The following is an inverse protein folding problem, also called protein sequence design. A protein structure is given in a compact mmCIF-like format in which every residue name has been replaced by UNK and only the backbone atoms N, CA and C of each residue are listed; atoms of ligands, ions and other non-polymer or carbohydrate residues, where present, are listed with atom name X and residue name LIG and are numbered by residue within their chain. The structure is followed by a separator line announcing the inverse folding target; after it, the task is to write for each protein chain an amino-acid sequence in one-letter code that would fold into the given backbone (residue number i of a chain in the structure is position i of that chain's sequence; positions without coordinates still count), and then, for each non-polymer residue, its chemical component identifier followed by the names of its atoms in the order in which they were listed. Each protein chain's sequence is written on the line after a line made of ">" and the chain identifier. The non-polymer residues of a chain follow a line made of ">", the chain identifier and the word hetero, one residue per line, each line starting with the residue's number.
data_IF_208171267520
#
_entry.id   IF_208171267520
#
_cell.length_a   1.000
_cell.length_b   1.000
_cell.length_c   1.000
_cell.angle_alpha   90.00
_cell.angle_beta   90.00
_cell.angle_gamma   90.00
#
_symmetry.space_group_name_H-M   'P 1'
#
loop_
_entity.id
_entity.type
_entity.pdbx_description
1 polymer ?
#
# COMPACT_ATOMS: atom_id res chain seq x y z
N UNK A 1 -13.72 1.16 -5.60
CA UNK A 1 -12.40 0.99 -6.19
C UNK A 1 -12.17 0.92 -7.68
N UNK A 2 -11.33 1.77 -8.39
CA UNK A 2 -10.62 1.89 -9.64
C UNK A 2 -9.32 0.88 -9.85
N UNK A 3 -8.94 0.48 -9.10
CA UNK A 3 -7.16 -0.31 -9.31
C UNK A 3 -7.06 -0.91 -7.96
N UNK A 4 -7.09 -2.26 -8.17
CA UNK A 4 -6.60 -3.30 -7.18
C UNK A 4 -5.30 -4.33 -7.02
N UNK A 5 -4.20 -4.30 -6.48
CA UNK A 5 -2.89 -4.92 -6.88
C UNK A 5 -2.46 -5.98 -5.70
N UNK A 6 -1.91 -7.07 -6.11
CA UNK A 6 -1.55 -7.92 -5.15
C UNK A 6 0.08 -8.54 -5.76
N UNK A 7 1.06 -8.54 -4.45
CA UNK A 7 2.37 -8.80 -5.35
C UNK A 7 2.92 -9.68 -4.06
N UNK A 8 3.83 -10.72 -4.56
CA UNK A 8 5.08 -11.30 -3.55
C UNK A 8 6.38 -10.56 -3.99
N UNK A 9 6.93 -10.20 -2.39
CA UNK A 9 8.08 -9.69 -2.16
C UNK A 9 8.80 -10.59 -2.09
N UNK A 10 10.07 -10.25 -2.34
CA UNK A 10 11.18 -10.96 -2.23
C UNK A 10 12.29 -10.45 -0.86
N UNK A 11 13.27 -10.98 -0.34
CA UNK A 11 14.19 -10.36 0.23
C UNK A 11 13.58 -9.48 1.31
N UNK A 12 12.78 -9.96 2.09
CA UNK A 12 11.41 -9.19 2.83
C UNK A 12 12.58 -9.53 4.17
N UNK A 13 13.07 -8.60 5.17
CA UNK A 13 13.64 -8.76 6.24
C UNK A 13 12.78 -8.79 7.59
N UNK A 14 11.12 -8.56 7.30
CA UNK A 14 10.61 -8.25 8.39
C UNK A 14 8.95 -8.12 7.64
N UNK A 15 7.86 -7.64 8.96
CA UNK A 15 6.90 -7.54 8.47
C UNK A 15 6.63 -5.94 7.91
N UNK A 16 7.24 -5.10 8.50
CA UNK A 16 7.29 -3.93 8.56
C UNK A 16 8.05 -3.37 7.21
N UNK A 17 8.92 -3.89 6.47
CA UNK A 17 9.49 -4.03 5.41
C UNK A 17 8.43 -4.03 4.20
N UNK A 18 7.97 -5.24 4.55
CA UNK A 18 6.71 -5.85 3.87
C UNK A 18 5.58 -4.24 3.20
N UNK A 19 5.43 -3.77 4.40
CA UNK A 19 4.24 -3.20 4.36
C UNK A 19 4.84 -1.61 3.95
N UNK A 20 5.96 -1.56 3.72
CA UNK A 20 6.47 -0.23 3.51
C UNK A 20 6.85 -0.42 1.99
N UNK A 21 7.05 -1.75 1.55
CA UNK A 21 7.27 -1.67 0.15
C UNK A 21 5.85 -1.97 -0.88
N UNK A 22 4.65 -2.45 -0.06
CA UNK A 22 3.19 -1.68 -0.32
C UNK A 22 2.81 -0.64 -0.50
N UNK A 23 3.24 0.35 0.36
CA UNK A 23 2.85 1.82 0.39
C UNK A 23 3.71 2.23 -0.27
N UNK A 24 4.79 1.90 -1.13
CA UNK A 24 5.89 2.27 -2.11
C UNK A 24 4.79 2.17 -3.56
N UNK A 25 4.89 0.64 -3.64
CA UNK A 25 4.02 0.55 -4.70
C UNK A 25 2.95 1.02 -5.20
N UNK A 26 1.90 1.17 -3.80
CA UNK A 26 0.68 2.23 -3.81
C UNK A 26 0.91 3.52 -4.02
N UNK A 27 1.88 4.14 -4.28
CA UNK A 27 2.49 5.58 -4.67
C UNK A 27 2.79 5.71 -5.57
N UNK A 28 3.48 4.86 -6.46
CA UNK A 28 3.60 4.53 -7.71
C UNK A 28 2.42 4.39 -8.77
N UNK A 29 1.64 3.27 -8.18
CA UNK A 29 0.36 3.32 -8.89
C UNK A 29 -0.67 4.44 -9.07
N UNK A 30 -0.83 4.90 -7.68
CA UNK A 30 -1.36 6.24 -7.95
C UNK A 30 -0.92 7.56 -8.41
N UNK A 31 0.78 7.57 -8.31
CA UNK A 31 0.93 8.66 -9.06
C UNK A 31 1.16 7.86 -11.31
N UNK A 32 1.31 6.65 -11.33
CA UNK A 32 1.00 6.82 -12.77
C UNK A 32 -0.89 6.69 -13.13
N UNK A 33 -1.71 6.79 -12.33
CA UNK A 33 -3.22 7.35 -12.32
C UNK A 33 -2.92 8.79 -12.49
N UNK A 34 -2.31 9.62 -12.09
CA UNK A 34 -2.67 10.84 -12.52
C UNK A 34 -3.12 11.54 -11.26
N UNK A 35 -3.01 10.74 -9.99
CA UNK A 35 -3.77 10.88 -8.46
C UNK A 35 -3.39 12.31 -8.07
N UNK A 36 -3.60 13.66 -7.82
CA UNK A 36 -2.55 14.63 -7.19
C UNK A 36 -3.54 14.87 -5.67
N UNK A 37 -4.71 14.27 -5.34
CA UNK A 37 -4.88 14.52 -4.11
C UNK A 37 -4.57 12.99 -3.70
N UNK A 38 -3.92 12.22 -2.66
CA UNK A 38 -4.16 10.64 -1.61
C UNK A 38 -4.23 11.02 -0.33
N UNK A 39 -5.03 10.03 0.38
CA UNK A 39 -4.88 9.33 1.14
C UNK A 39 -4.32 7.70 1.31
N UNK A 40 -3.44 7.66 1.85
CA UNK A 40 -2.56 6.59 2.25
C UNK A 40 -2.83 5.94 4.45
N UNK A 41 -3.44 4.72 3.45
CA UNK A 41 -3.74 4.12 4.93
C UNK A 41 -3.01 2.93 5.32
N UNK A 42 -2.89 3.20 6.50
CA UNK A 42 -2.03 1.87 6.83
C UNK A 42 -2.35 1.27 8.06
N UNK A 43 -2.77 0.18 8.53
CA UNK A 43 -2.61 -0.58 10.00
C UNK A 43 -1.63 -0.76 10.56
N UNK A 44 0.30 -0.41 10.28
CA UNK A 44 1.18 -0.63 10.79
C UNK A 44 1.61 1.05 11.34
N UNK A 45 1.20 1.27 12.43
CA UNK A 45 1.77 2.54 13.41
C UNK A 45 2.91 3.30 13.17
N UNK A 46 4.21 2.16 12.59
CA UNK A 46 5.57 2.90 12.90
C UNK A 46 5.40 3.24 11.07
N UNK A 47 4.84 3.10 10.78
CA UNK A 47 5.02 3.20 8.97
C UNK A 47 4.43 4.54 8.89
N UNK A 48 3.21 4.59 9.69
CA UNK A 48 2.94 6.11 9.50
C UNK A 48 3.70 7.01 10.58
N UNK A 49 4.22 6.25 11.25
CA UNK A 49 5.05 7.69 12.38
C UNK A 49 6.38 8.13 11.17
N UNK A 50 6.83 6.69 10.34
CA UNK A 50 8.27 7.34 9.70
C UNK A 50 7.63 7.49 8.28
N UNK A 51 6.45 7.99 7.71
CA UNK A 51 6.30 8.56 6.94
C UNK A 51 6.10 9.85 7.40
N UNK A 52 5.57 10.36 8.49
CA UNK A 52 4.84 11.72 8.63
C UNK A 52 6.45 12.50 9.61
N UNK A 53 7.59 11.87 9.87
CA UNK A 53 8.82 12.34 10.76
C UNK A 53 10.34 11.69 10.16
N UNK A 54 11.17 12.21 10.64
CA UNK A 54 12.74 11.45 9.78
C UNK A 54 12.88 10.62 11.57
N UNK A 55 12.07 10.48 12.46
CA UNK A 55 12.69 9.56 13.82
C UNK A 55 12.80 7.82 13.34
N UNK A 56 12.42 7.82 12.52
CA UNK A 56 12.97 6.08 12.27
C UNK A 56 13.95 6.28 10.92
N UNK A 57 14.89 7.62 10.51
CA UNK A 57 15.73 7.41 9.24
C UNK A 57 16.83 7.09 9.22
N UNK A 58 17.48 6.33 10.98
CA UNK A 58 18.52 5.91 10.91
C UNK A 58 17.87 4.28 11.11
N UNK A 59 17.23 4.11 11.35
CA UNK A 59 16.77 2.32 11.10
C UNK A 59 17.26 2.10 9.65
N UNK A 60 17.24 0.31 10.06
CA UNK A 60 17.73 -0.24 8.80
C UNK A 60 16.95 0.02 7.81
N UNK A 61 15.43 0.40 7.92
CA UNK A 61 14.92 0.97 6.87
C UNK A 61 14.54 2.36 6.22
N UNK A 62 15.54 2.87 6.70
CA UNK A 62 15.93 4.48 7.21
C UNK A 62 15.46 4.77 5.59
N UNK A 63 16.43 4.18 4.83
CA UNK A 63 16.95 4.43 3.20
C UNK A 63 15.51 4.24 2.66
N UNK A 64 14.64 3.62 3.08
CA UNK A 64 13.36 3.16 2.23
C UNK A 64 12.10 4.44 2.36
N UNK A 65 12.01 4.52 3.90
CA UNK A 65 11.30 5.49 4.23
C UNK A 65 11.64 6.91 3.62
N UNK A 66 12.81 7.15 3.42
CA UNK A 66 13.11 8.74 2.73
C UNK A 66 12.61 8.44 1.70
N UNK A 67 12.85 7.37 0.81
CA UNK A 67 12.35 7.30 -0.65
C UNK A 67 11.14 7.88 -0.89
N UNK A 68 10.18 6.63 0.17
CA UNK A 68 8.52 6.93 -0.01
C UNK A 68 8.18 8.19 0.15
N UNK A 69 8.76 9.08 1.37
CA UNK A 69 8.46 10.53 1.39
C UNK A 69 8.97 11.27 0.47
N UNK A 70 10.07 10.64 -0.11
CA UNK A 70 10.09 11.82 -1.23
C UNK A 70 9.17 11.47 -2.37
N UNK A 71 8.82 10.56 -2.94
CA UNK A 71 8.19 10.05 -3.96
C UNK A 71 6.58 10.62 -3.98
N UNK A 72 6.22 10.76 -2.48
CA UNK A 72 5.36 11.20 -2.28
C UNK A 72 5.35 12.86 -2.44
N UNK A 73 6.31 13.80 -1.77
CA UNK A 73 6.63 15.30 -2.22
C UNK A 73 6.90 15.50 -4.13
N UNK A 74 7.32 14.57 -4.47
CA UNK A 74 7.36 14.83 -6.14
C UNK A 74 5.77 14.45 -6.53
N UNK A 75 5.46 13.34 -6.17
CA UNK A 75 3.92 12.89 -7.08
C UNK A 75 2.71 13.61 -6.83
N UNK A 76 2.04 14.49 -5.41
CA UNK A 76 1.05 14.27 -5.25
C UNK A 76 1.14 16.07 -4.93
N UNK A 77 0.06 16.46 -4.64
CA UNK A 77 -0.13 17.85 -4.66
C UNK A 77 -0.48 17.79 -2.91
N UNK A 78 -1.40 17.05 -2.26
CA UNK A 78 -1.52 17.07 -1.03
C UNK A 78 -1.60 15.16 -0.64
N UNK A 79 -1.05 14.73 0.44
CA UNK A 79 -1.04 13.31 0.95
C UNK A 79 -1.03 13.66 2.15
N UNK A 80 -2.63 12.64 2.44
CA UNK A 80 -2.34 12.27 3.96
C UNK A 80 -1.78 11.27 4.25
N UNK A 81 -1.13 11.00 4.84
CA UNK A 81 -1.26 9.47 5.76
C UNK A 81 -1.97 8.89 7.15
N UNK A 82 -2.81 8.00 7.30
CA UNK A 82 -3.55 7.81 8.19
C UNK A 82 -3.39 6.51 8.66
N UNK A 83 -3.79 6.01 9.85
CA UNK A 83 -3.63 5.01 10.66
C UNK A 83 -5.29 4.49 9.99
N UNK A 84 -5.18 3.66 9.65
CA UNK A 84 -6.70 2.40 10.41
C UNK A 84 -6.12 1.35 10.91
N UNK A 85 -7.11 0.55 11.51
CA UNK A 85 -7.12 -0.28 12.60
C UNK A 85 -7.44 -1.44 11.42
N UNK A 86 -6.60 -2.36 11.86
CA UNK A 86 -6.85 -3.80 11.47
C UNK A 86 -7.67 -4.27 10.44
N UNK A 87 -9.06 -3.74 11.75
CA UNK A 87 -10.74 -4.31 11.04
C UNK A 87 -10.95 -3.91 9.69
N UNK A 88 -10.32 -2.29 9.71
CA UNK A 88 -10.95 -2.00 8.63
C UNK A 88 -10.29 -1.86 7.17
N UNK A 89 -8.95 -2.40 7.57
CA UNK A 89 -8.17 -2.63 6.37
C UNK A 89 -7.80 -4.61 5.75
N UNK A 90 -9.41 -4.93 6.59
CA UNK A 90 -9.39 -6.26 5.56
C UNK A 90 -9.51 -6.87 4.21
N UNK A 91 -9.99 -5.82 3.34
CA UNK A 91 -9.56 -5.43 2.46
C UNK A 91 -7.93 -6.01 1.71
N UNK A 92 -7.09 -4.76 2.15
CA UNK A 92 -5.87 -5.06 1.93
C UNK A 92 -5.31 -6.33 2.21
N UNK A 93 -5.54 -6.90 3.59
CA UNK A 93 -5.27 -7.96 3.92
C UNK A 93 -5.82 -9.07 3.27
N UNK A 94 -7.06 -9.70 2.65
CA UNK A 94 -7.33 -9.93 1.69
C UNK A 94 -6.45 -10.50 0.69
N UNK A 95 -5.88 -9.10 -0.46
CA UNK A 95 -5.49 -9.17 -1.61
C UNK A 95 -3.82 -9.26 -1.10
N UNK A 96 -3.27 -9.58 0.36
CA UNK A 96 -2.02 -10.05 0.51
C UNK A 96 -1.77 -11.34 0.56
N UNK A 97 -3.11 -11.91 0.90
CA UNK A 97 -3.40 -13.10 1.21
C UNK A 97 -3.23 -14.11 0.13
N UNK A 98 -4.20 -13.37 -1.23
CA UNK A 98 -3.87 -13.69 -2.50
C UNK A 98 -2.89 -13.84 -2.81
N UNK A 99 -1.82 -13.09 -2.70
CA UNK A 99 -0.14 -12.74 -3.36
C UNK A 99 0.42 -14.04 -3.13
N UNK A 100 -0.20 -15.18 -2.23
CA UNK A 100 0.53 -16.41 -1.94
C UNK A 100 0.45 -17.31 -3.29
N UNK A 101 -0.42 -16.63 -4.01
CA UNK A 101 -0.78 -17.57 -5.32
C UNK A 101 0.40 -16.97 -6.35
N UNK A 102 1.07 -15.96 -6.48
CA UNK A 102 1.93 -15.66 -7.12
C UNK A 102 2.94 -15.41 -7.13
N UNK A 103 3.76 -15.89 -8.08
CA UNK A 103 5.35 -16.12 -8.00
C UNK A 103 6.37 -14.79 -7.32
N UNK A 104 7.12 -15.39 -6.75
CA UNK A 104 7.88 -14.36 -5.69
C UNK A 104 8.70 -13.55 -6.80
N UNK A 105 8.60 -11.89 -6.58
CA UNK A 105 9.01 -11.08 -7.03
C UNK A 105 8.29 -10.12 -8.38
N UNK A 106 6.93 -10.83 -8.70
CA UNK A 106 5.93 -10.63 -9.59
C UNK A 106 4.55 -10.16 -8.69
N UNK A 107 3.88 -9.24 -9.38
CA UNK A 107 2.79 -8.41 -8.71
C UNK A 107 1.40 -8.49 -10.30
N UNK A 108 0.57 -8.34 -9.72
CA UNK A 108 -0.46 -8.42 -10.29
C UNK A 108 -1.23 -7.07 -10.18
N UNK A 109 -2.07 -6.18 -10.92
CA UNK A 109 -2.54 -5.13 -11.01
C UNK A 109 -3.99 -4.86 -12.02
N UNK A 110 -4.99 -4.95 -10.79
CA UNK A 110 -6.45 -5.35 -11.48
C UNK A 110 -6.88 -3.95 -12.08
N UNK A 111 -7.65 -3.45 -12.99
CA UNK A 111 -8.35 -2.32 -13.19
C UNK A 111 -9.77 -3.08 -13.40
N UNK A 112 -10.66 -1.88 -12.89
CA UNK A 112 -12.06 -2.31 -13.02
C UNK A 112 -12.59 -2.52 -14.56
N UNK A 113 -13.75 -3.43 -15.10
CA UNK A 113 -14.00 -4.51 -14.35
C UNK A 113 -13.18 -5.33 -13.68
N UNK A 114 -13.29 -6.06 -12.16
CA UNK A 114 -12.43 -6.85 -11.62
C UNK A 114 -12.99 -8.32 -12.10
N UNK A 115 -12.14 -9.15 -11.78
CA UNK A 115 -11.88 -10.66 -12.42
C UNK A 115 -12.65 -10.77 -11.05
N UNK A 116 -13.76 -12.21 -11.02
CA UNK A 116 -15.12 -12.69 -9.96
C UNK A 116 -14.44 -12.94 -8.57
N UNK A 117 -13.05 -13.64 -8.24
CA UNK A 117 -12.50 -13.73 -7.28
C UNK A 117 -11.97 -12.61 -6.72
N UNK A 118 -11.49 -11.36 -7.51
CA UNK A 118 -11.06 -10.07 -6.83
C UNK A 118 -11.88 -9.29 -6.55
N UNK A 119 -12.75 -9.45 -7.33
CA UNK A 119 -14.62 -8.73 -7.21
C UNK A 119 -15.06 -9.04 -5.89
N UNK A 120 -15.20 -10.67 -5.53
CA UNK A 120 -16.00 -11.27 -4.60
C UNK A 120 -14.84 -10.41 -3.02
N UNK A 121 -13.75 -10.18 -3.27
CA UNK A 121 -12.89 -9.90 -2.43
C UNK A 121 -13.34 -8.51 -1.59
N UNK A 122 -13.58 -7.47 -3.01
CA UNK A 122 -13.84 -6.17 -2.51
C UNK A 122 -15.65 -6.14 -1.93
N UNK A 123 -16.25 -7.11 -2.88
CA UNK A 123 -17.75 -6.99 -2.60
C UNK A 123 -18.22 -7.75 -0.84
N UNK A 124 -17.53 -8.37 -0.43
CA UNK A 124 -17.72 -9.33 0.72
C UNK A 124 -17.25 -8.10 1.95
N UNK A 125 -17.40 -6.60 1.38
CA UNK A 125 -16.80 -5.73 2.04
C UNK A 125 -17.25 -4.57 2.54
N UNK A 126 -18.00 -4.02 3.60
CA UNK A 126 -18.15 -2.59 3.70
C UNK A 126 -17.80 -1.80 3.34
N UNK A 127 -17.76 -0.89 2.38
CA UNK A 127 -16.82 0.26 1.90
C UNK A 127 -16.29 1.22 2.99
N UNK A 128 -14.94 0.17 3.48
CA UNK A 128 -14.09 1.30 3.58
C UNK A 128 -13.70 1.77 2.69
N UNK A 129 -13.85 3.36 2.28
CA UNK A 129 -13.41 3.93 1.24
C UNK A 129 -11.58 3.40 0.81
N UNK A 130 -11.66 3.16 0.54
CA UNK A 130 -9.99 3.05 -0.56
C UNK A 130 -10.10 4.64 -1.67
N UNK A 131 -9.50 4.90 -1.22
CA UNK A 131 -9.24 6.29 -1.51
C UNK A 131 -8.30 6.37 -2.91
#
# INVERSE_FOLDING_TARGET
>A
MLVAGAGKLENISNPLHAEALAMKQAVLEASRMGCLNVILETDASILKQAMMSESYDESSLGVLFRDIRSMVRLSFQCCKIEHCPRSCNILAHSLAAFSTRIEAGNYHIWLAPFPPDVNDLIAGRCLANIV
#
